data_IF_268824213370
#
_entry.id   IF_268824213370
#
_cell.length_a   1.000
_cell.length_b   1.000
_cell.length_c   1.000
_cell.angle_alpha   90.00
_cell.angle_beta   90.00
_cell.angle_gamma   90.00
#
_symmetry.space_group_name_H-M   'P 1'
#
loop_
_entity.id
_entity.type
_entity.pdbx_description
1 polymer ?
#
# COMPACT_ATOMS: atom_id res chain seq x y z
N UNK A 1 20.56 10.89 -25.58
CA UNK A 1 20.74 9.50 -25.33
C UNK A 1 19.68 9.05 -24.15
N UNK A 2 18.50 8.25 -24.26
CA UNK A 2 18.05 8.11 -22.52
C UNK A 2 18.60 6.65 -22.36
N UNK A 3 19.37 6.60 -21.05
CA UNK A 3 19.97 5.22 -20.57
C UNK A 3 18.85 4.54 -19.98
N UNK A 4 17.89 3.89 -20.57
CA UNK A 4 17.35 2.90 -20.03
C UNK A 4 18.08 2.00 -19.01
N UNK A 5 17.94 1.74 -17.64
CA UNK A 5 18.67 1.00 -16.99
C UNK A 5 17.46 0.12 -16.65
N UNK A 6 17.88 -1.10 -17.14
CA UNK A 6 17.29 -2.60 -17.14
C UNK A 6 17.16 -3.28 -15.43
N UNK A 7 16.50 -2.46 -14.88
CA UNK A 7 15.80 -3.16 -13.61
C UNK A 7 16.20 -4.74 -13.63
N UNK A 8 16.65 -5.83 -12.86
CA UNK A 8 16.67 -7.15 -13.20
C UNK A 8 15.65 -7.16 -12.28
N UNK A 9 14.62 -8.52 -12.72
CA UNK A 9 13.69 -8.78 -12.56
C UNK A 9 13.96 -10.31 -12.17
N UNK A 10 14.03 -10.37 -11.26
CA UNK A 10 15.05 -11.69 -10.42
C UNK A 10 13.35 -12.47 -10.31
N UNK A 11 13.36 -13.78 -10.91
CA UNK A 11 12.88 -15.03 -10.69
C UNK A 11 11.32 -15.65 -9.83
N UNK A 12 10.46 -15.80 -10.66
CA UNK A 12 9.12 -15.90 -10.60
C UNK A 12 9.06 -17.50 -9.95
N UNK A 13 9.18 -18.01 -8.82
CA UNK A 13 8.87 -19.57 -8.41
C UNK A 13 7.16 -19.56 -8.64
N UNK A 14 6.78 -20.24 -9.12
CA UNK A 14 5.81 -20.94 -9.40
C UNK A 14 5.97 -22.35 -9.02
N UNK A 15 5.32 -22.80 -7.89
CA UNK A 15 4.74 -23.94 -7.60
C UNK A 15 3.81 -24.46 -7.45
N UNK A 16 3.34 -25.39 -8.83
CA UNK A 16 2.04 -26.05 -8.66
C UNK A 16 2.18 -26.80 -8.65
N UNK A 17 1.32 -27.82 -7.41
CA UNK A 17 0.69 -29.11 -7.31
C UNK A 17 -0.36 -29.43 -7.75
N UNK A 18 -0.08 -30.08 -8.59
CA UNK A 18 -1.36 -31.00 -8.84
C UNK A 18 -1.74 -32.30 -8.49
N UNK A 19 -3.39 -32.10 -7.57
CA UNK A 19 -3.85 -33.33 -7.77
C UNK A 19 -5.01 -33.28 -6.98
N UNK A 20 -5.87 -33.87 -8.04
CA UNK A 20 -7.44 -34.17 -8.29
C UNK A 20 -8.15 -32.97 -8.02
N UNK A 21 -9.31 -32.54 -8.78
CA UNK A 21 -10.47 -32.18 -9.11
C UNK A 21 -11.30 -30.95 -7.80
N UNK A 22 -10.32 -30.20 -7.38
CA UNK A 22 -10.41 -28.99 -6.40
C UNK A 22 -10.06 -28.13 -6.77
N UNK A 23 -10.68 -26.67 -7.12
CA UNK A 23 -9.93 -25.90 -7.98
C UNK A 23 -8.57 -25.37 -7.24
N UNK A 24 -7.80 -25.42 -7.55
CA UNK A 24 -6.33 -25.41 -6.79
C UNK A 24 -6.08 -24.06 -6.68
N UNK A 25 -6.17 -23.22 -6.00
CA UNK A 25 -5.88 -22.18 -5.67
C UNK A 25 -4.07 -21.67 -5.94
N UNK A 26 -3.58 -21.04 -7.00
CA UNK A 26 -2.35 -20.93 -7.17
C UNK A 26 -1.52 -19.55 -6.63
N UNK A 27 -0.50 -19.50 -5.81
CA UNK A 27 -0.11 -17.96 -5.10
C UNK A 27 1.33 -17.75 -6.25
N UNK A 28 1.28 -16.52 -6.76
CA UNK A 28 2.22 -16.00 -7.27
C UNK A 28 2.75 -14.69 -6.40
N UNK A 29 3.82 -14.48 -6.47
CA UNK A 29 4.95 -13.81 -6.13
C UNK A 29 6.10 -13.35 -6.85
N UNK A 30 6.13 -11.96 -6.53
CA UNK A 30 7.63 -10.95 -7.23
C UNK A 30 8.03 -10.00 -6.59
N UNK A 31 9.60 -9.74 -6.36
CA UNK A 31 9.82 -8.57 -6.14
C UNK A 31 10.44 -8.14 -7.20
N UNK A 32 10.55 -6.74 -6.26
CA UNK A 32 11.38 -5.95 -7.39
C UNK A 32 12.18 -4.65 -6.20
N UNK A 33 13.52 -4.30 -6.66
CA UNK A 33 14.48 -3.79 -5.62
C UNK A 33 14.80 -2.43 -6.53
N UNK A 34 14.10 -1.19 -6.59
CA UNK A 34 14.35 -0.04 -6.51
C UNK A 34 16.31 0.53 -6.29
N UNK A 35 16.39 1.20 -7.31
CA UNK A 35 17.55 1.82 -7.45
C UNK A 35 17.54 3.11 -6.00
N UNK A 36 18.60 2.74 -5.60
CA UNK A 36 19.29 3.97 -4.35
C UNK A 36 19.35 5.26 -5.02
N UNK A 37 18.72 6.43 -3.42
CA UNK A 37 18.42 7.48 -4.09
C UNK A 37 17.02 8.01 -4.45
N UNK A 38 16.01 6.96 -3.82
CA UNK A 38 14.18 7.14 -4.05
C UNK A 38 14.26 7.74 -2.67
N UNK A 39 13.64 8.86 -2.86
CA UNK A 39 12.85 9.91 -1.77
C UNK A 39 11.50 10.25 -1.62
N UNK A 40 10.92 9.69 -2.45
CA UNK A 40 9.46 10.08 -3.59
C UNK A 40 8.97 8.55 -3.76
N UNK A 41 7.16 7.99 -3.01
CA UNK A 41 7.16 6.95 -3.22
C UNK A 41 5.50 7.67 -4.02
N UNK A 42 4.86 6.68 -5.20
CA UNK A 42 4.00 7.18 -5.77
C UNK A 42 3.15 5.61 -5.58
N UNK A 43 1.90 5.21 -5.13
CA UNK A 43 1.66 3.65 -5.35
C UNK A 43 0.02 4.07 -5.69
N UNK A 44 -0.13 3.65 -6.88
CA UNK A 44 -1.46 3.94 -7.34
C UNK A 44 -2.84 2.46 -7.81
N UNK A 45 -3.05 1.87 -6.68
CA UNK A 45 -3.45 0.29 -6.54
C UNK A 45 -5.11 0.47 -7.06
N UNK A 46 -6.00 -0.54 -7.12
CA UNK A 46 -7.44 -0.48 -7.53
C UNK A 46 -7.96 -1.75 -5.92
N UNK A 47 -7.15 -2.72 -5.45
CA UNK A 47 -7.84 -4.10 -4.75
C UNK A 47 -6.45 -4.78 -4.07
N UNK A 48 -5.09 -4.25 -3.72
CA UNK A 48 -4.54 -5.09 -2.91
C UNK A 48 -4.33 -4.36 -1.45
N UNK A 49 -4.09 -4.97 -0.73
CA UNK A 49 -3.68 -4.71 0.53
C UNK A 49 -2.63 -3.61 -0.02
N UNK A 50 -1.92 -2.23 0.18
CA UNK A 50 -0.84 -1.94 0.53
C UNK A 50 0.19 -1.74 1.69
N UNK A 51 0.91 -2.30 1.87
CA UNK A 51 1.87 -2.14 3.35
C UNK A 51 3.14 -1.28 2.87
N UNK A 52 3.47 -0.19 3.63
CA UNK A 52 4.68 0.61 3.91
C UNK A 52 5.52 -0.02 4.99
N UNK A 53 6.74 -0.18 5.20
CA UNK A 53 7.29 -0.65 6.56
C UNK A 53 8.46 0.03 6.45
N UNK A 54 9.07 0.38 7.38
CA UNK A 54 10.54 0.54 7.73
C UNK A 54 11.30 -0.85 8.05
N UNK A 55 12.80 -0.55 7.29
CA UNK A 55 13.40 -2.01 7.05
C UNK A 55 15.08 -1.71 7.44
N UNK A 56 15.63 -2.34 7.95
CA UNK A 56 16.78 -2.26 8.04
C UNK A 56 17.35 -2.82 6.35
N UNK A 57 17.79 -1.80 5.91
CA UNK A 57 17.54 -2.17 3.91
C UNK A 57 18.56 -0.76 3.51
N UNK A 58 19.14 -0.68 2.87
CA UNK A 58 20.04 0.17 2.46
C UNK A 58 18.98 0.53 0.95
N UNK A 59 18.19 -0.04 0.09
CA UNK A 59 17.44 0.60 -0.58
C UNK A 59 15.74 0.15 -0.96
N UNK A 60 15.01 0.31 -1.78
CA UNK A 60 13.16 0.58 -1.40
C UNK A 60 13.21 -1.14 -2.17
N UNK A 61 12.72 -1.70 -1.35
CA UNK A 61 11.96 -3.30 -1.94
C UNK A 61 10.92 -3.51 -1.93
N UNK A 62 10.52 -3.47 -3.05
CA UNK A 62 8.46 -3.66 -3.11
C UNK A 62 8.56 -5.52 -3.40
N UNK A 63 7.66 -6.23 -2.50
CA UNK A 63 7.29 -7.40 -3.07
C UNK A 63 5.82 -7.41 -3.08
N UNK A 64 5.13 -8.93 -3.96
CA UNK A 64 4.02 -8.55 -3.90
C UNK A 64 3.81 -10.25 -4.07
N UNK A 65 2.54 -10.31 -3.59
CA UNK A 65 1.97 -11.69 -3.54
C UNK A 65 0.66 -11.53 -3.93
N UNK A 66 -0.10 -12.32 -5.40
CA UNK A 66 -1.37 -12.48 -5.46
C UNK A 66 -1.41 -13.97 -5.11
N UNK A 67 -3.06 -14.62 -5.00
CA UNK A 67 -3.81 -15.89 -4.80
C UNK A 67 -4.45 -15.70 -5.76
N UNK A 68 -5.34 -16.49 -6.33
CA UNK A 68 -6.57 -16.86 -6.99
C UNK A 68 -6.30 -18.27 -8.03
N UNK A 69 -7.64 -18.70 -7.86
CA UNK A 69 -8.15 -20.17 -8.59
C UNK A 69 -8.01 -20.40 -9.74
N UNK A 70 -7.38 -18.75 -10.44
CA UNK A 70 -6.82 -18.79 -11.89
C UNK A 70 -5.51 -18.59 -12.57
N UNK A 71 -5.32 -18.97 -13.47
CA UNK A 71 -3.71 -18.98 -14.12
C UNK A 71 -3.81 -17.68 -14.52
N UNK A 72 -2.68 -17.01 -14.22
CA UNK A 72 -2.32 -15.39 -14.56
C UNK A 72 -0.68 -15.49 -14.39
N UNK A 73 -0.13 -14.17 -15.65
CA UNK A 73 1.28 -13.96 -15.34
C UNK A 73 1.36 -13.01 -14.64
N UNK A 74 2.01 -13.40 -13.46
CA UNK A 74 2.62 -12.50 -12.15
C UNK A 74 3.31 -11.34 -12.11
N UNK A 75 4.06 -11.45 -13.48
CA UNK A 75 5.21 -10.39 -14.02
C UNK A 75 4.17 -8.91 -14.50
N UNK A 76 3.44 -9.79 -15.06
CA UNK A 76 2.78 -8.16 -15.75
C UNK A 76 1.64 -7.31 -14.07
N UNK A 77 1.75 -7.55 -13.11
CA UNK A 77 0.17 -7.03 -11.96
C UNK A 77 1.20 -5.66 -11.70
N UNK A 78 2.65 -5.92 -11.69
CA UNK A 78 2.42 -4.07 -11.24
C UNK A 78 3.62 -3.64 -12.17
N UNK A 79 3.57 -2.42 -12.39
CA UNK A 79 4.87 -1.80 -13.11
C UNK A 79 5.56 -0.62 -11.93
N UNK A 80 6.47 -0.65 -12.32
CA UNK A 80 7.21 -0.05 -11.43
C UNK A 80 8.10 0.67 -12.18
N UNK A 81 8.08 1.98 -11.92
CA UNK A 81 8.90 2.95 -12.87
C UNK A 81 9.34 4.16 -12.13
N UNK A 82 10.91 4.29 -12.40
CA UNK A 82 11.37 5.43 -11.93
C UNK A 82 12.03 6.47 -12.75
N UNK A 83 11.52 7.65 -12.19
CA UNK A 83 11.76 9.41 -12.68
C UNK A 83 12.42 9.73 -11.35
N UNK A 84 13.89 10.05 -11.87
CA UNK A 84 14.38 10.75 -10.88
C UNK A 84 14.83 10.43 -9.42
N UNK A 85 14.53 10.82 -8.52
CA UNK A 85 14.32 10.40 -6.82
C UNK A 85 12.72 9.56 -7.14
N UNK A 86 11.84 9.46 -7.48
CA UNK A 86 10.41 9.02 -7.70
C UNK A 86 10.27 7.46 -8.09
N UNK A 87 9.69 7.22 -7.19
CA UNK A 87 9.71 5.62 -7.47
C UNK A 87 7.97 5.32 -7.60
N UNK A 88 7.65 5.08 -8.50
CA UNK A 88 6.00 5.02 -9.22
C UNK A 88 5.59 3.15 -8.93
N UNK A 89 4.36 2.44 -8.41
CA UNK A 89 4.11 1.77 -8.56
C UNK A 89 2.20 1.51 -8.68
N UNK A 90 2.47 1.47 -9.90
CA UNK A 90 1.21 1.30 -10.44
C UNK A 90 0.74 0.13 -10.95
N UNK A 91 -0.37 -0.18 -9.91
CA UNK A 91 -1.22 -1.97 -11.10
C UNK A 91 -1.66 -1.26 -12.37
N UNK A 92 -1.38 -2.51 -12.92
CA UNK A 92 -1.23 -2.71 -14.15
C UNK A 92 -2.79 -3.57 -14.86
N UNK A 93 -2.79 -4.53 -14.47
CA UNK A 93 -4.03 -5.78 -14.52
C UNK A 93 -4.82 -6.04 -12.99
N UNK A 94 -6.06 -6.07 -13.48
CA UNK A 94 -6.85 -6.67 -12.68
C UNK A 94 -7.11 -8.21 -13.45
N UNK A 95 -6.53 -9.43 -13.19
CA UNK A 95 -7.11 -10.56 -13.52
C UNK A 95 -8.39 -10.68 -14.08
N UNK A 96 -8.41 -10.81 -15.25
CA UNK A 96 -10.16 -10.67 -15.96
C UNK A 96 -10.69 -11.65 -15.19
N UNK A 97 -11.59 -11.90 -14.93
CA UNK A 97 -12.50 -13.09 -14.32
C UNK A 97 -13.02 -13.31 -15.56
N UNK A 98 -12.95 -13.69 -16.89
CA UNK A 98 -13.51 -13.75 -18.14
C UNK A 98 -14.21 -15.42 -17.90
N UNK A 99 -15.61 -14.84 -17.65
CA UNK A 99 -16.49 -15.83 -18.50
C UNK A 99 -16.92 -17.31 -17.89
N UNK A 100 -16.72 -17.38 -16.94
CA UNK A 100 -17.30 -18.44 -15.95
C UNK A 100 -17.88 -18.08 -14.35
N UNK A 101 -19.03 -17.78 -14.37
CA UNK A 101 -19.71 -17.83 -13.30
C UNK A 101 -19.65 -19.22 -12.08
N UNK A 102 -18.57 -18.74 -11.19
CA UNK A 102 -18.74 -19.86 -10.30
C UNK A 102 -18.06 -18.99 -8.97
N UNK A 103 -19.27 -19.13 -8.13
CA UNK A 103 -19.32 -18.59 -7.16
C UNK A 103 -18.37 -18.61 -5.82
N UNK A 104 -16.94 -18.98 -6.22
CA UNK A 104 -16.20 -19.03 -4.85
C UNK A 104 -14.92 -18.47 -5.39
N UNK A 105 -14.64 -17.08 -6.01
CA UNK A 105 -13.30 -16.75 -6.40
C UNK A 105 -12.92 -16.07 -5.13
N UNK A 106 -11.59 -16.78 -4.47
CA UNK A 106 -10.67 -16.47 -3.74
C UNK A 106 -9.79 -15.57 -4.18
N UNK A 107 -9.46 -14.17 -4.07
CA UNK A 107 -8.42 -13.48 -4.62
C UNK A 107 -7.70 -12.51 -3.85
N UNK A 108 -7.06 -12.48 -3.44
CA UNK A 108 -6.08 -11.54 -2.49
C UNK A 108 -4.82 -10.79 -3.32
N UNK A 109 -4.47 -9.82 -2.78
CA UNK A 109 -3.07 -9.44 -3.35
C UNK A 109 -2.45 -8.51 -2.11
N UNK A 110 -1.50 -8.83 -2.03
CA UNK A 110 -0.54 -7.73 -0.85
C UNK A 110 0.54 -7.34 -1.94
N UNK A 111 0.43 -6.14 -1.98
CA UNK A 111 1.94 -5.43 -2.38
C UNK A 111 2.53 -4.81 -0.51
N UNK A 112 3.97 -5.05 -0.42
CA UNK A 112 4.31 -4.67 0.37
C UNK A 112 6.18 -3.77 0.47
N UNK A 113 5.85 -2.88 0.38
CA UNK A 113 7.38 -1.78 0.57
C UNK A 113 7.99 -1.94 1.83
N UNK A 114 9.28 -2.43 1.41
CA UNK A 114 9.76 -2.52 2.53
C UNK A 114 10.83 -1.44 2.13
N UNK A 115 11.06 -0.19 3.40
CA UNK A 115 11.19 1.14 3.30
C UNK A 115 12.68 1.49 4.13
N UNK A 116 13.86 2.07 3.35
CA UNK A 116 15.55 2.00 4.66
C UNK A 116 14.48 3.11 5.62
N UNK A 117 15.24 2.97 6.55
CA UNK A 117 14.63 3.93 7.70
C UNK A 117 15.81 5.17 6.77
N UNK A 118 15.31 5.90 6.08
CA UNK A 118 15.30 7.28 6.53
C UNK A 118 14.29 8.46 6.29
N UNK A 119 14.53 9.31 6.43
CA UNK A 119 13.36 10.40 5.76
C UNK A 119 13.39 10.73 4.34
N UNK A 120 11.71 10.13 4.16
CA UNK A 120 11.39 10.22 2.46
C UNK A 120 10.85 12.07 2.33
N UNK A 121 11.08 12.26 1.05
CA UNK A 121 9.94 13.57 0.95
C UNK A 121 8.77 13.31 0.82
N UNK A 122 8.18 12.84 0.38
CA UNK A 122 6.63 12.18 -0.03
C UNK A 122 6.70 10.77 0.31
N UNK A 123 5.75 10.21 0.04
CA UNK A 123 4.72 9.17 0.01
C UNK A 123 3.07 9.67 -0.48
N UNK A 124 2.83 9.04 -1.30
CA UNK A 124 1.37 9.02 -2.02
C UNK A 124 0.88 7.91 -2.28
N UNK A 125 -0.17 7.35 -1.73
CA UNK A 125 -0.89 5.88 -2.17
C UNK A 125 -2.19 5.52 -2.11
N UNK A 126 -2.92 5.51 -3.18
CA UNK A 126 -3.70 5.71 -3.45
C UNK A 126 -4.19 4.44 -3.81
N UNK A 127 -5.48 3.84 -3.25
CA UNK A 127 -6.43 2.81 -3.48
C UNK A 127 -7.65 2.44 -4.06
N UNK A 128 -8.59 1.57 -3.82
CA UNK A 128 -10.03 1.71 -4.27
C UNK A 128 -10.76 0.96 -3.03
N UNK A 129 -10.24 -0.30 -3.22
CA UNK A 129 -11.19 -1.33 -2.22
C UNK A 129 -10.41 -1.70 -0.96
N UNK A 130 -9.21 -1.63 -0.97
CA UNK A 130 -8.39 -2.43 -0.04
C UNK A 130 -7.62 -1.56 0.93
N UNK A 131 -6.87 -2.01 2.08
CA UNK A 131 -6.37 -1.75 3.16
C UNK A 131 -4.89 -0.33 2.82
N UNK A 132 -4.59 -0.19 3.33
CA UNK A 132 -3.16 0.69 3.36
C UNK A 132 -2.53 0.85 4.94
N UNK A 133 -1.41 0.31 5.11
CA UNK A 133 -0.82 0.28 6.37
C UNK A 133 0.80 0.91 6.28
N UNK A 134 0.59 1.70 6.65
CA UNK A 134 2.11 2.48 6.80
C UNK A 134 2.90 2.54 8.51
N UNK A 135 3.72 1.76 8.18
CA UNK A 135 4.42 1.38 9.70
C UNK A 135 6.06 1.48 9.91
N UNK A 136 6.43 2.53 10.84
CA UNK A 136 7.36 2.79 11.23
C UNK A 136 8.25 3.90 10.32
N UNK A 137 7.42 4.42 8.97
CA UNK A 137 8.18 4.92 8.17
C UNK A 137 7.94 6.62 8.34
N UNK A 138 9.05 6.91 7.83
CA UNK A 138 9.39 8.32 8.18
C UNK A 138 9.22 9.40 6.73
N UNK A 139 8.25 10.22 6.67
CA UNK A 139 8.50 11.49 5.70
C UNK A 139 7.71 12.78 5.76
N UNK A 140 8.82 13.70 4.93
CA UNK A 140 8.09 15.07 5.70
C UNK A 140 6.40 15.21 4.62
N UNK A 141 5.64 14.25 4.15
CA UNK A 141 4.49 14.25 3.64
C UNK A 141 4.03 13.16 3.23
N UNK A 142 2.99 12.60 3.85
CA UNK A 142 2.49 11.43 3.81
C UNK A 142 1.08 11.55 3.42
N UNK A 143 0.20 11.28 2.21
CA UNK A 143 -1.24 11.22 1.82
C UNK A 143 -1.59 9.89 1.66
N UNK A 144 -2.49 9.25 2.33
CA UNK A 144 -2.97 7.91 1.93
C UNK A 144 -4.53 8.16 1.49
N UNK A 145 -4.69 7.35 0.62
CA UNK A 145 -6.61 7.83 -0.33
C UNK A 145 -7.00 6.53 -0.12
N UNK A 146 -8.20 5.96 0.26
CA UNK A 146 -8.79 4.61 -0.25
C UNK A 146 -10.38 5.19 -0.08
N UNK A 147 -11.46 3.90 -1.48
CA UNK A 147 -12.51 4.24 -0.78
C UNK A 147 -13.09 3.59 -0.69
N UNK A 148 -12.88 2.22 -0.09
CA UNK A 148 -13.78 1.68 0.58
C UNK A 148 -12.91 0.75 2.03
N UNK A 149 -11.56 0.85 2.18
CA UNK A 149 -10.85 0.28 2.56
C UNK A 149 -10.22 0.90 3.81
N UNK A 150 -9.29 0.37 4.76
CA UNK A 150 -9.05 1.10 6.24
C UNK A 150 -7.68 1.49 5.96
N UNK A 151 -7.31 2.45 6.54
CA UNK A 151 -6.02 2.87 6.55
C UNK A 151 -5.73 2.90 7.98
N UNK A 152 -4.18 2.33 8.19
CA UNK A 152 -3.76 1.95 9.23
C UNK A 152 -2.43 2.71 9.22
N UNK A 153 -1.97 3.56 10.38
CA UNK A 153 -0.87 4.33 10.40
C UNK A 153 0.11 3.99 11.83
N UNK A 154 1.14 3.77 12.20
CA UNK A 154 1.82 3.48 13.22
C UNK A 154 3.37 4.05 13.12
N UNK A 155 3.70 4.67 14.61
CA UNK A 155 5.13 4.94 14.42
C UNK A 155 5.62 5.75 13.18
N UNK A 156 4.63 6.82 12.82
CA UNK A 156 5.11 7.99 12.08
C UNK A 156 5.38 9.10 12.25
N UNK A 157 6.55 9.38 11.79
CA UNK A 157 7.38 10.78 12.14
C UNK A 157 7.65 11.41 10.71
N UNK A 158 7.16 12.72 10.75
CA UNK A 158 7.00 13.79 9.67
C UNK A 158 6.33 15.26 9.82
N UNK A 159 6.20 15.82 8.70
CA UNK A 159 5.38 17.40 8.83
C UNK A 159 4.03 17.31 8.41
N UNK A 160 3.70 16.14 7.63
CA UNK A 160 2.60 16.18 7.65
C UNK A 160 2.09 14.78 6.86
N UNK A 161 1.10 14.54 7.69
CA UNK A 161 0.03 13.13 7.80
C UNK A 161 -1.05 13.36 6.96
N UNK A 162 -1.70 12.85 6.16
CA UNK A 162 -3.60 12.84 5.76
C UNK A 162 -3.55 11.54 5.19
N UNK A 163 -4.92 10.99 5.95
CA UNK A 163 -5.51 9.99 5.77
C UNK A 163 -7.00 10.65 5.05
N UNK A 164 -7.26 9.52 3.97
CA UNK A 164 -8.59 10.00 3.32
C UNK A 164 -9.49 8.89 2.96
N UNK A 165 -10.35 8.41 3.88
CA UNK A 165 -11.59 7.07 3.31
C UNK A 165 -13.06 7.69 2.92
N UNK A 166 -13.50 7.16 1.86
CA UNK A 166 -15.08 7.65 1.76
C UNK A 166 -15.71 6.39 2.70
N UNK A 167 -15.09 5.17 3.05
CA UNK A 167 -16.13 4.38 3.57
C UNK A 167 -15.28 3.60 4.49
N UNK A 168 -14.95 3.15 5.70
CA UNK A 168 -13.88 2.89 6.42
C UNK A 168 -13.73 3.43 7.39
N UNK A 169 -12.29 2.34 8.14
CA UNK A 169 -11.68 2.60 9.26
C UNK A 169 -10.46 3.37 8.93
N UNK A 170 -10.38 4.63 9.93
CA UNK A 170 -8.95 5.08 9.88
C UNK A 170 -8.30 4.81 11.56
N UNK A 171 -7.32 4.40 11.91
CA UNK A 171 -6.67 3.99 12.82
C UNK A 171 -5.13 4.59 12.96
N UNK A 172 -5.14 5.83 13.14
CA UNK A 172 -3.56 6.38 13.34
C UNK A 172 -3.02 6.41 15.37
N UNK A 173 -1.85 5.74 15.12
CA UNK A 173 -1.16 5.55 16.87
C UNK A 173 -0.04 5.69 16.58
N UNK A 174 1.19 6.74 17.62
CA UNK A 174 1.89 6.87 17.85
C UNK A 174 2.77 7.74 16.62
N UNK A 175 1.79 8.74 16.05
CA UNK A 175 2.34 9.70 14.82
C UNK A 175 2.58 11.22 15.82
N UNK A 176 4.21 11.40 15.30
CA UNK A 176 4.63 12.91 15.38
C UNK A 176 4.70 13.88 14.66
N UNK A 177 3.52 14.70 14.17
CA UNK A 177 3.83 15.48 13.06
C UNK A 177 3.37 17.60 13.33
N UNK A 178 3.94 17.99 12.20
CA UNK A 178 3.44 19.29 12.47
C UNK A 178 1.86 19.14 12.46
N UNK A 179 1.05 18.57 11.14
CA UNK A 179 -0.15 18.75 11.15
C UNK A 179 -0.67 17.37 10.33
N UNK A 180 -1.86 16.70 11.72
CA UNK A 180 -2.43 15.41 10.96
C UNK A 180 -3.40 15.70 10.77
N UNK A 181 -4.24 14.91 9.16
CA UNK A 181 -5.78 15.27 9.09
C UNK A 181 -6.26 13.78 8.65
N UNK A 182 -7.15 13.20 9.47
CA UNK A 182 -8.21 12.13 9.01
C UNK A 182 -9.24 12.44 8.77
N UNK A 183 -9.73 12.02 7.37
CA UNK A 183 -11.27 12.51 7.04
C UNK A 183 -11.95 11.39 6.32
N UNK A 184 -12.90 10.24 7.01
CA UNK A 184 -14.09 9.79 6.77
C UNK A 184 -15.14 10.22 5.86
N UNK A 185 -15.28 10.30 4.98
CA UNK A 185 -15.99 11.45 4.08
C UNK A 185 -18.06 10.80 3.88
N UNK A 186 -17.85 9.82 4.53
CA UNK A 186 -19.12 8.68 4.39
C UNK A 186 -19.64 8.36 5.64
N UNK A 187 -19.23 7.04 5.54
CA UNK A 187 -19.12 5.86 6.96
C UNK A 187 -17.96 5.68 7.74
N UNK A 188 -17.74 5.41 8.83
CA UNK A 188 -16.56 4.38 9.67
C UNK A 188 -16.55 4.69 10.88
N UNK A 189 -15.45 4.39 11.32
CA UNK A 189 -14.77 4.60 12.74
C UNK A 189 -13.48 5.54 12.67
N UNK A 190 -12.98 6.65 13.19
CA UNK A 190 -11.65 6.76 13.28
C UNK A 190 -10.84 6.84 14.63
N UNK A 191 -10.07 6.32 14.57
CA UNK A 191 -8.78 6.74 15.92
C UNK A 191 -7.77 6.63 15.98
N UNK A 192 -7.68 7.92 16.73
CA UNK A 192 -6.24 8.52 17.40
C UNK A 192 -5.95 8.50 18.44
N UNK A 193 -5.12 7.83 18.34
CA UNK A 193 -3.81 7.26 20.00
C UNK A 193 -2.57 7.92 19.99
N UNK A 194 -1.64 8.82 20.86
CA UNK A 194 -0.80 9.08 20.94
C UNK A 194 -0.52 10.07 20.03
N UNK A 195 -1.03 10.78 19.60
CA UNK A 195 -0.87 11.92 18.84
C UNK A 195 -0.04 13.04 18.92
N UNK A 196 0.79 13.55 18.46
CA UNK A 196 1.64 14.73 18.85
C UNK A 196 2.07 15.42 17.43
N UNK A 197 0.79 16.49 17.96
CA UNK A 197 0.54 17.14 16.45
C UNK A 197 0.66 19.00 16.71
N UNK A 198 0.89 19.83 15.90
CA UNK A 198 0.71 21.19 15.81
C UNK A 198 -0.64 21.77 15.79
N UNK A 199 -1.52 20.67 14.89
CA UNK A 199 -2.96 20.58 14.28
C UNK A 199 -3.00 19.43 13.79
N UNK A 200 -3.84 19.15 14.58
CA UNK A 200 -5.31 17.68 14.57
C UNK A 200 -6.19 17.89 13.79
N UNK A 201 -7.08 17.59 12.91
CA UNK A 201 -8.10 17.64 11.85
C UNK A 201 -8.61 15.99 11.91
N UNK A 202 -9.84 15.86 12.64
CA UNK A 202 -10.66 14.56 12.47
C UNK A 202 -12.20 14.68 12.30
N UNK A 203 -12.35 14.18 10.55
CA UNK A 203 -13.53 14.58 10.25
C UNK A 203 -14.14 13.05 10.06
N UNK A 204 -15.34 12.90 10.36
CA UNK A 204 -16.23 12.06 10.33
C UNK A 204 -17.55 12.16 9.79
N UNK A 205 -17.79 11.76 8.54
CA UNK A 205 -19.91 12.38 8.41
C UNK A 205 -20.92 11.37 9.08
N UNK A 206 -20.73 9.94 8.90
CA UNK A 206 -21.58 9.11 10.24
C UNK A 206 -20.67 8.39 10.72
N UNK A 207 -20.59 8.52 11.70
CA UNK A 207 -20.10 7.46 12.55
C UNK A 207 -19.08 8.17 14.34
N UNK A 208 -17.68 7.14 14.36
CA UNK A 208 -17.58 7.84 15.73
C UNK A 208 -16.29 8.40 15.14
N UNK A 209 -15.43 9.66 16.19
CA UNK A 209 -14.35 9.41 16.16
C UNK A 209 -13.99 9.24 17.94
N UNK A 210 -12.83 8.43 18.45
CA UNK A 210 -12.46 7.73 19.48
C UNK A 210 -10.56 8.31 19.56
N UNK A 211 -10.08 8.66 20.29
CA UNK A 211 -9.16 8.90 20.98
C UNK A 211 -8.44 10.30 21.52
N UNK A 212 -6.92 10.06 21.89
CA UNK A 212 -6.22 11.59 22.52
C UNK A 212 -4.78 11.86 21.78
N UNK A 213 -5.25 13.19 21.98
CA UNK A 213 -3.82 13.76 21.18
C UNK A 213 -3.30 14.54 22.27
N UNK A 214 -2.15 14.55 22.01
CA UNK A 214 -1.18 15.14 23.51
C UNK A 214 -0.39 16.27 22.38
#
# INVERSE_FOLDING_TARGET
MKKFLLALLTAVTAAALFCGAAASVATYSASYDAPAGINTIVVQDSSAAVILQAADIDHIRADYTYTSSYAFESSKLYDFAVAGSTLTVTKTQEPNASLLIQSQDTRSCTLTLQIPRQTLATITVSTTNDSITLDGVSAQTASLTTDNGRIEVSNFNGSTLSGTTRNGKITMSGVTSQNVAATIQNSGTLKLENISANVCSAKVQNGSITGSVI
#
